data_IF_684859827829
#
_entry.id   IF_684859827829
#
_cell.length_a   1.000
_cell.length_b   1.000
_cell.length_c   1.000
_cell.angle_alpha   90.00
_cell.angle_beta   90.00
_cell.angle_gamma   90.00
#
_symmetry.space_group_name_H-M   'P 1'
#
loop_
_entity.id
_entity.type
_entity.pdbx_description
1 polymer ?
#
# COMPACT_ATOMS: atom_id res chain seq x y z
N UNK A 1 31.33 18.85 2.39
CA UNK A 1 29.74 18.15 2.56
C UNK A 1 28.94 19.04 1.70
N UNK A 2 28.32 18.68 0.37
CA UNK A 2 27.28 19.89 0.09
C UNK A 2 26.13 19.67 1.17
N UNK A 3 25.02 20.19 1.47
CA UNK A 3 24.37 20.42 2.24
C UNK A 3 23.11 19.39 1.57
N UNK A 4 22.26 18.44 2.47
CA UNK A 4 21.57 18.04 1.64
C UNK A 4 19.99 19.14 1.47
N UNK A 5 19.73 18.96 0.13
CA UNK A 5 18.91 19.88 0.22
C UNK A 5 17.22 18.99 -0.37
N UNK A 6 16.46 19.64 -0.37
CA UNK A 6 14.96 18.71 -0.53
C UNK A 6 14.85 19.14 -2.16
N UNK A 7 13.74 17.88 -2.59
CA UNK A 7 13.03 17.93 -3.71
C UNK A 7 12.14 19.71 -3.54
N UNK A 8 11.31 19.95 -5.09
CA UNK A 8 10.95 21.13 -5.00
C UNK A 8 9.52 21.11 -4.10
N UNK A 9 8.90 20.13 -3.90
CA UNK A 9 7.80 19.70 -3.03
C UNK A 9 7.88 19.46 -2.15
N UNK A 10 9.29 19.12 -1.53
CA UNK A 10 9.67 18.59 -0.50
C UNK A 10 8.80 16.93 0.08
N UNK A 11 8.59 16.34 -1.17
CA UNK A 11 7.49 14.90 -1.08
C UNK A 11 8.17 13.94 -1.48
N UNK A 12 7.96 12.91 -1.57
CA UNK A 12 8.10 11.69 -2.49
C UNK A 12 7.62 11.12 -3.84
N UNK A 13 6.70 12.52 -4.06
CA UNK A 13 6.18 12.54 -5.68
C UNK A 13 7.12 14.02 -6.29
N UNK A 14 7.96 14.15 -5.90
CA UNK A 14 9.08 14.89 -6.65
C UNK A 14 9.94 13.94 -7.38
N UNK A 15 9.55 12.52 -7.10
CA UNK A 15 10.07 11.37 -7.71
C UNK A 15 8.53 10.96 -9.06
N UNK A 16 9.79 11.46 -10.27
CA UNK A 16 8.82 11.39 -11.36
C UNK A 16 7.74 9.97 -11.60
N UNK A 17 6.67 10.14 -11.50
CA UNK A 17 5.82 8.90 -11.81
C UNK A 17 5.00 8.47 -10.91
N UNK A 18 5.59 8.77 -9.98
CA UNK A 18 4.95 8.40 -8.46
C UNK A 18 3.63 9.74 -8.11
N UNK A 19 2.94 8.73 -7.64
CA UNK A 19 1.14 9.21 -7.24
C UNK A 19 1.31 8.78 -5.96
N UNK A 20 0.80 9.41 -4.29
CA UNK A 20 0.30 9.31 -3.82
C UNK A 20 -1.37 9.87 -3.65
N UNK A 21 -2.40 8.76 -2.84
CA UNK A 21 -4.23 8.37 -2.77
C UNK A 21 -3.85 8.47 -1.24
N UNK A 22 -4.69 9.06 -1.09
CA UNK A 22 -5.14 8.87 0.50
C UNK A 22 -6.69 9.15 0.29
N UNK A 23 -7.33 8.16 1.07
CA UNK A 23 -8.85 7.94 1.66
C UNK A 23 -8.95 8.38 3.04
N UNK A 24 -10.17 8.49 3.54
CA UNK A 24 -9.75 8.31 5.30
C UNK A 24 -11.43 8.29 5.32
N UNK A 25 -11.95 7.74 6.53
CA UNK A 25 -12.73 7.96 7.02
C UNK A 25 -12.87 7.99 8.48
N UNK A 26 -13.82 9.40 8.48
CA UNK A 26 -13.60 10.35 9.95
C UNK A 26 -14.86 9.84 10.86
N UNK A 27 -15.74 9.01 10.64
CA UNK A 27 -16.42 8.48 11.41
C UNK A 27 -15.92 7.37 12.87
N UNK A 28 -15.09 6.70 11.67
CA UNK A 28 -14.72 5.56 12.33
C UNK A 28 -13.01 5.98 12.74
N UNK A 29 -12.59 7.33 12.27
CA UNK A 29 -11.41 7.47 12.20
C UNK A 29 -9.81 6.77 12.23
N UNK A 30 -9.84 6.78 10.59
CA UNK A 30 -8.90 5.80 10.02
C UNK A 30 -8.90 6.24 8.55
N UNK A 31 -7.57 5.57 7.84
CA UNK A 31 -7.72 5.84 6.50
C UNK A 31 -6.72 4.75 5.82
N UNK A 32 -6.55 4.69 4.46
CA UNK A 32 -5.43 4.05 3.65
C UNK A 32 -4.78 5.12 2.85
N UNK A 33 -3.82 4.75 3.16
CA UNK A 33 -2.94 5.74 1.71
C UNK A 33 -2.03 4.51 0.53
N UNK A 34 -2.39 4.58 -0.75
CA UNK A 34 -1.67 4.09 -1.42
C UNK A 34 -0.70 5.23 -2.48
N UNK A 35 0.50 4.40 -2.86
CA UNK A 35 1.72 4.76 -3.23
C UNK A 35 1.38 3.86 -4.60
N UNK A 36 1.25 4.73 -5.60
CA UNK A 36 1.50 4.13 -6.39
C UNK A 36 1.93 5.18 -7.71
N UNK A 37 2.38 4.27 -9.10
CA UNK A 37 3.06 5.25 -10.16
C UNK A 37 2.26 5.12 -11.71
N UNK A 38 2.86 5.76 -12.83
CA UNK A 38 2.29 5.94 -14.22
C UNK A 38 2.90 4.57 -14.37
N UNK A 39 4.17 3.91 -13.74
CA UNK A 39 4.03 2.47 -14.41
C UNK A 39 4.50 1.71 -13.01
N UNK A 40 5.05 -0.09 -13.37
CA UNK A 40 5.20 -0.45 -11.94
C UNK A 40 6.83 -0.16 -11.45
N UNK A 41 6.93 0.07 -10.29
CA UNK A 41 7.99 0.06 -10.24
C UNK A 41 9.20 -1.03 -8.56
N UNK A 42 10.10 -1.34 -8.83
CA UNK A 42 10.65 -2.00 -8.23
C UNK A 42 10.90 -1.97 -7.10
N UNK A 43 10.35 -2.80 -6.25
CA UNK A 43 10.25 -2.59 -4.11
C UNK A 43 10.95 -3.63 -3.75
N UNK A 44 11.16 -3.51 -2.68
CA UNK A 44 11.54 -4.61 -1.63
C UNK A 44 10.85 -4.00 -0.30
N UNK A 45 11.13 -4.41 0.97
CA UNK A 45 10.63 -4.59 2.16
C UNK A 45 11.97 -5.10 3.28
N UNK A 46 11.75 -4.48 4.57
CA UNK A 46 11.95 -4.70 5.79
C UNK A 46 11.32 -4.52 7.06
N UNK A 47 11.08 -5.16 7.76
CA UNK A 47 10.00 -5.49 8.94
C UNK A 47 11.28 -5.48 10.01
N UNK A 48 10.99 -3.99 11.31
CA UNK A 48 11.79 -4.08 12.05
C UNK A 48 11.07 -4.31 13.27
N UNK A 49 9.85 -4.29 13.00
CA UNK A 49 9.05 -4.14 14.36
C UNK A 49 8.34 -5.80 14.78
N UNK A 50 8.15 -6.06 16.16
CA UNK A 50 8.12 -7.28 16.69
C UNK A 50 6.72 -7.85 16.62
N UNK A 51 5.64 -7.01 15.85
CA UNK A 51 4.41 -7.62 15.60
C UNK A 51 3.79 -6.97 13.91
N UNK A 52 4.68 -7.40 13.43
CA UNK A 52 4.05 -6.58 11.79
C UNK A 52 2.60 -6.99 11.01
N UNK A 53 1.76 -6.61 10.89
CA UNK A 53 1.18 -6.67 9.98
C UNK A 53 0.91 -6.46 8.48
N UNK A 54 1.42 -7.66 7.50
CA UNK A 54 1.42 -7.43 6.46
C UNK A 54 0.92 -8.36 5.43
N UNK A 55 1.19 -8.12 4.01
CA UNK A 55 0.14 -9.06 2.86
C UNK A 55 1.07 -8.82 1.36
N UNK A 56 1.48 -9.61 0.97
CA UNK A 56 2.34 -9.88 -0.47
C UNK A 56 3.41 -9.68 -0.25
N UNK A 57 4.29 -9.31 1.48
CA UNK A 57 5.51 -8.97 1.31
C UNK A 57 6.45 -9.69 0.82
N UNK A 58 6.43 -11.38 1.39
CA UNK A 58 7.58 -12.13 0.79
C UNK A 58 7.77 -12.33 -0.79
N UNK A 59 6.71 -12.09 -1.59
CA UNK A 59 7.04 -11.73 -2.76
C UNK A 59 8.28 -10.63 -3.29
N UNK A 60 8.67 -9.84 -2.25
CA UNK A 60 9.50 -8.56 -2.39
C UNK A 60 10.96 -9.06 -1.77
N UNK A 61 11.33 -10.09 -1.67
CA UNK A 61 12.74 -10.75 -1.33
C UNK A 61 13.08 -10.48 -2.72
N UNK A 62 14.57 -10.29 -2.44
CA UNK A 62 15.05 -9.81 -3.79
C UNK A 62 15.31 -11.61 -4.64
N UNK A 63 15.59 -12.24 -4.27
CA UNK A 63 15.26 -14.27 -5.12
C UNK A 63 14.05 -14.42 -5.67
N UNK A 64 13.03 -13.62 -5.34
CA UNK A 64 11.38 -14.19 -5.88
C UNK A 64 11.33 -13.42 -7.28
N UNK A 65 10.47 -14.07 -7.63
CA UNK A 65 10.03 -13.96 -9.03
C UNK A 65 9.35 -12.14 -9.92
N UNK A 66 8.88 -11.95 -8.64
CA UNK A 66 8.32 -10.43 -8.62
C UNK A 66 9.22 -9.32 -8.24
N UNK A 67 9.64 -8.87 -9.57
CA UNK A 67 10.59 -8.11 -9.43
C UNK A 67 10.10 -6.33 -9.40
N UNK A 68 8.46 -6.39 -9.46
CA UNK A 68 8.32 -4.55 -9.69
C UNK A 68 6.97 -4.92 -8.94
N UNK A 69 6.17 -3.87 -8.52
CA UNK A 69 4.90 -3.88 -7.79
C UNK A 69 4.08 -2.43 -8.84
N UNK A 70 2.66 -2.54 -8.76
CA UNK A 70 2.32 -1.31 -9.68
C UNK A 70 1.78 -0.55 -8.13
N UNK A 71 1.67 -0.59 -6.55
CA UNK A 71 0.82 -0.32 -5.40
C UNK A 71 1.86 -0.55 -4.52
N UNK A 72 2.12 0.11 -3.25
CA UNK A 72 2.13 -0.25 -2.30
C UNK A 72 0.60 0.66 -1.11
N UNK A 73 0.36 -0.12 -0.18
CA UNK A 73 -0.85 0.48 0.84
C UNK A 73 -0.31 0.45 2.06
N UNK A 74 -0.36 1.37 2.64
CA UNK A 74 -0.32 1.34 3.94
C UNK A 74 -1.63 1.92 4.33
N UNK A 75 -2.57 0.77 5.34
CA UNK A 75 -3.57 1.15 6.29
C UNK A 75 -3.45 1.00 7.56
N UNK A 76 -4.64 2.10 8.50
CA UNK A 76 -4.84 2.07 9.57
C UNK A 76 -5.72 0.02 9.96
N UNK A 77 -6.38 0.45 11.01
CA UNK A 77 -7.61 -0.65 10.91
C UNK A 77 -6.67 -2.27 11.55
N UNK A 78 -5.73 -1.80 12.47
CA UNK A 78 -4.51 -3.37 12.82
C UNK A 78 -5.40 -4.49 11.21
N UNK A 79 -5.38 -5.47 11.70
CA UNK A 79 -5.37 -6.72 10.73
C UNK A 79 -6.30 -6.64 9.67
N UNK A 80 -7.76 -5.97 9.82
CA UNK A 80 -8.81 -5.74 9.33
C UNK A 80 -8.25 -4.81 8.15
N UNK A 81 -7.27 -4.16 8.51
CA UNK A 81 -6.86 -2.94 7.18
C UNK A 81 -5.92 -3.86 5.95
N UNK A 82 -5.71 -5.03 6.32
CA UNK A 82 -5.15 -6.31 5.36
C UNK A 82 -6.14 -6.41 3.97
N UNK A 83 -7.24 -5.83 4.45
CA UNK A 83 -8.44 -5.80 3.20
C UNK A 83 -8.22 -4.81 2.29
N UNK A 84 -7.59 -3.51 2.45
CA UNK A 84 -7.67 -2.29 1.93
C UNK A 84 -6.78 -3.10 0.10
N UNK A 85 -5.96 -3.71 0.80
CA UNK A 85 -5.54 -4.44 -0.51
C UNK A 85 -6.29 -4.82 -1.88
N UNK A 86 -7.64 -5.56 -1.29
CA UNK A 86 -8.40 -6.16 -2.42
C UNK A 86 -9.05 -5.13 -3.10
N UNK A 87 -9.45 -4.12 -2.71
CA UNK A 87 -9.95 -2.81 -3.50
C UNK A 87 -9.08 -2.45 -4.49
N UNK A 88 -7.95 -1.86 -4.24
CA UNK A 88 -6.46 -1.85 -4.82
C UNK A 88 -5.97 -2.83 -5.77
N UNK A 89 -6.11 -3.98 -5.46
CA UNK A 89 -5.91 -4.85 -6.73
C UNK A 89 -7.21 -4.79 -7.57
N UNK A 90 -8.15 -4.60 -6.98
CA UNK A 90 -9.55 -4.51 -8.22
C UNK A 90 -9.35 -3.39 -9.11
N UNK A 91 -8.52 -2.20 -8.49
CA UNK A 91 -8.74 -0.76 -9.55
C UNK A 91 -7.46 -1.28 -10.18
N UNK A 92 -6.38 -1.71 -9.87
CA UNK A 92 -5.13 -2.12 -10.98
C UNK A 92 -6.02 -3.48 -11.97
N UNK A 93 -6.77 -4.48 -11.48
CA UNK A 93 -6.97 -5.14 -12.14
C UNK A 93 -7.62 -4.82 -13.62
N UNK A 94 -8.50 -4.10 -13.24
CA UNK A 94 -9.92 -3.14 -14.05
C UNK A 94 -8.86 -2.07 -14.97
N UNK A 95 -7.59 -1.61 -14.58
CA UNK A 95 -6.84 -0.62 -15.47
C UNK A 95 -5.83 -1.39 -16.21
N UNK A 96 -5.61 -3.34 -15.96
CA UNK A 96 -4.91 -3.81 -16.83
C UNK A 96 -3.59 -3.71 -16.07
N UNK A 97 -3.36 -3.44 -14.84
CA UNK A 97 -2.11 -3.64 -14.65
C UNK A 97 -1.69 -4.94 -12.96
N UNK A 98 -0.59 -5.39 -13.04
CA UNK A 98 0.03 -6.34 -12.33
C UNK A 98 0.35 -7.32 -12.62
N UNK A 99 1.35 -8.10 -12.23
CA UNK A 99 2.24 -9.20 -12.73
C UNK A 99 1.83 -10.23 -13.41
N UNK A 100 2.32 -10.43 -14.77
CA UNK A 100 1.92 -10.99 -15.48
C UNK A 100 2.53 -12.36 -15.80
N UNK A 101 1.31 -13.68 -15.50
CA UNK A 101 1.95 -14.74 -15.29
C UNK A 101 1.24 -15.69 -16.58
N UNK A 102 2.00 -15.44 -17.66
CA UNK A 102 1.49 -16.15 -19.47
C UNK A 102 0.70 -15.01 -19.57
N UNK A 103 -0.81 -15.24 -20.11
CA UNK A 103 -1.81 -14.46 -20.69
C UNK A 103 -2.56 -13.66 -19.03
N UNK A 104 -2.36 -14.30 -18.41
CA UNK A 104 -2.91 -13.61 -16.70
C UNK A 104 -1.99 -12.56 -16.19
N UNK A 105 -2.73 -11.25 -15.97
CA UNK A 105 -2.60 -10.50 -14.86
C UNK A 105 -2.98 -10.75 -13.79
N UNK A 106 -2.33 -10.52 -12.71
CA UNK A 106 -2.25 -10.25 -11.62
C UNK A 106 -1.31 -9.58 -10.42
N UNK A 107 -2.08 -8.57 -10.15
CA UNK A 107 -2.22 -7.30 -9.34
C UNK A 107 -1.32 -7.86 -7.69
N UNK A 108 -0.30 -7.81 -7.52
CA UNK A 108 0.27 -7.86 -6.04
C UNK A 108 0.54 -6.68 -5.40
N UNK A 109 -0.08 -6.49 -4.34
CA UNK A 109 0.01 -5.05 -3.41
C UNK A 109 0.43 -5.76 -2.41
N UNK A 110 1.61 -5.18 -1.89
CA UNK A 110 2.26 -4.92 -0.80
C UNK A 110 1.48 -4.26 0.11
N UNK A 111 1.13 -4.76 1.46
CA UNK A 111 0.10 -4.42 2.48
C UNK A 111 0.91 -3.87 3.58
N UNK A 112 1.23 -3.21 4.41
CA UNK A 112 1.65 -2.96 6.07
C UNK A 112 0.51 -1.81 6.47
N UNK A 113 0.29 -2.66 7.96
CA UNK A 113 -1.02 -1.89 8.68
C UNK A 113 -0.38 -1.03 9.77
N UNK A 114 -1.44 -0.50 10.41
CA UNK A 114 -1.12 -0.32 11.77
C UNK A 114 -2.22 -0.22 12.68
N UNK A 115 -2.07 -0.02 13.94
CA UNK A 115 -2.83 -0.36 15.19
C UNK A 115 -4.06 1.45 15.21
N UNK A 116 -5.15 1.43 15.08
CA UNK A 116 -5.92 2.50 15.25
C UNK A 116 -6.77 2.54 16.21
N UNK A 117 -7.33 1.16 15.87
CA UNK A 117 -8.51 0.82 16.85
C UNK A 117 -8.75 1.41 17.89
N UNK A 118 -8.41 1.68 19.13
CA UNK A 118 -7.78 2.10 20.25
C UNK A 118 -8.70 4.09 20.07
N UNK A 119 -8.52 4.22 18.66
CA UNK A 119 -9.14 6.00 18.98
C UNK A 119 -10.55 6.27 19.09
N UNK A 120 -10.62 7.75 19.31
CA UNK A 120 -12.24 7.74 19.31
C UNK A 120 -13.53 7.43 18.10
N UNK A 121 -12.87 6.81 16.98
CA UNK A 121 -14.18 6.85 16.18
C UNK A 121 -15.13 5.32 16.38
N UNK A 122 -16.08 5.71 15.42
CA UNK A 122 -16.91 4.11 15.86
C UNK A 122 -16.35 3.09 15.41
N UNK A 123 -16.29 2.14 16.20
CA UNK A 123 -15.34 0.33 15.90
C UNK A 123 -16.91 -0.38 15.66
N UNK A 124 -18.09 -0.27 15.84
CA UNK A 124 -19.38 -0.69 15.99
C UNK A 124 -19.72 -1.21 14.79
N UNK A 125 -18.90 -1.46 13.99
CA UNK A 125 -19.38 -1.77 12.66
C UNK A 125 -19.41 -3.67 11.93
N UNK A 126 -20.34 -3.98 11.81
CA UNK A 126 -20.78 -5.31 11.46
C UNK A 126 -19.63 -6.00 10.04
N UNK A 127 -19.68 -5.51 9.12
CA UNK A 127 -18.78 -5.91 8.00
C UNK A 127 -17.65 -4.68 8.42
N UNK A 128 -16.21 -5.07 7.55
CA UNK A 128 -15.18 -4.06 7.90
C UNK A 128 -15.29 -3.01 6.86
N UNK A 129 -14.84 -1.96 7.16
CA UNK A 129 -15.07 -0.89 6.49
C UNK A 129 -13.34 -0.63 5.65
N UNK A 130 -12.73 -1.63 5.62
CA UNK A 130 -11.77 -1.46 4.78
C UNK A 130 -11.31 -2.21 3.15
N UNK A 131 -12.77 -2.77 2.60
CA UNK A 131 -13.12 -3.25 1.41
C UNK A 131 -13.12 -1.90 0.54
#
# INVERSE_FOLDING_TARGET
MSALQTGPLNSICDISGLRVGNATDSNINTGVTVLTGDTSFTASYAVMGGAPGTRDTDLLEPDKTVQSVDAIVLSGGSAFGLESAGGVADALRSAGRGFAVGDVTIPIVPTAILFDMANSGDKNWETSPYT
#
